data_IF_282182259608
#
_entry.id   IF_282182259608
#
_cell.length_a   1.000
_cell.length_b   1.000
_cell.length_c   1.000
_cell.angle_alpha   90.00
_cell.angle_beta   90.00
_cell.angle_gamma   90.00
#
_symmetry.space_group_name_H-M   'P 1'
#
loop_
_entity.id
_entity.type
_entity.pdbx_description
1 polymer ?
#
# COMPACT_ATOMS: atom_id res chain seq x y z
N UNK A 1 -5.44 3.45 21.81
CA UNK A 1 -4.59 3.78 20.70
C UNK A 1 -3.40 2.55 20.40
N UNK A 2 -3.71 2.29 19.17
CA UNK A 2 -2.76 0.97 18.27
C UNK A 2 -1.18 1.76 18.78
N UNK A 3 -0.84 0.79 19.01
CA UNK A 3 0.89 0.90 18.83
C UNK A 3 0.80 1.20 17.44
N UNK A 4 1.42 2.13 16.96
CA UNK A 4 1.96 2.68 15.82
C UNK A 4 3.38 1.90 15.79
N UNK A 5 3.30 1.08 14.93
CA UNK A 5 4.63 0.23 14.89
C UNK A 5 5.35 1.64 13.25
N UNK A 6 6.46 1.32 13.48
CA UNK A 6 6.98 2.08 11.97
C UNK A 6 6.99 0.72 10.92
N UNK A 7 6.61 1.55 9.54
CA UNK A 7 6.29 0.35 8.30
C UNK A 7 7.63 -0.09 8.45
N UNK A 8 7.90 -1.95 7.87
CA UNK A 8 9.00 -2.35 7.47
C UNK A 8 9.60 -1.62 6.42
N UNK A 9 10.61 -1.57 6.31
CA UNK A 9 11.47 -0.99 5.00
C UNK A 9 11.06 -1.78 3.61
N UNK A 10 11.04 -1.08 2.56
CA UNK A 10 10.53 -1.85 1.30
C UNK A 10 10.84 -2.48 0.47
N UNK A 11 12.50 -2.52 0.82
CA UNK A 11 13.72 -3.76 0.42
C UNK A 11 13.02 -4.88 1.25
N UNK A 12 13.21 -4.73 2.73
CA UNK A 12 12.69 -6.07 3.41
C UNK A 12 11.80 -6.86 3.13
N UNK A 13 10.58 -5.62 2.35
CA UNK A 13 9.02 -6.35 2.47
C UNK A 13 9.34 -7.38 0.98
N UNK A 14 10.42 -6.63 0.09
CA UNK A 14 10.56 -7.30 -1.53
C UNK A 14 11.57 -8.53 -0.98
N UNK A 15 12.09 -8.94 -0.14
CA UNK A 15 13.09 -9.97 0.35
C UNK A 15 12.10 -11.05 0.39
N UNK A 16 11.34 -10.87 1.55
CA UNK A 16 10.04 -11.75 1.96
C UNK A 16 9.33 -12.67 0.86
N UNK A 17 8.56 -11.23 0.39
CA UNK A 17 7.93 -11.77 -1.50
C UNK A 17 8.41 -12.72 -2.10
N UNK A 18 10.13 -12.31 -2.40
CA UNK A 18 11.13 -13.30 -3.45
C UNK A 18 11.24 -14.68 -2.79
N UNK A 19 11.80 -14.53 -1.25
CA UNK A 19 11.95 -16.01 -0.42
C UNK A 19 10.26 -16.57 -0.97
N UNK A 20 8.90 -15.87 -0.23
CA UNK A 20 8.01 -16.62 -1.08
C UNK A 20 7.83 -17.26 -2.18
N UNK A 21 8.08 -16.67 -2.84
CA UNK A 21 8.25 -16.59 -4.71
C UNK A 21 8.85 -18.07 -5.13
N UNK A 22 10.26 -17.94 -4.04
CA UNK A 22 11.19 -19.15 -4.53
C UNK A 22 10.58 -20.53 -3.20
N UNK A 23 9.28 -20.71 -3.11
CA UNK A 23 8.84 -21.48 -2.38
C UNK A 23 8.88 -21.67 -1.02
N UNK A 24 9.30 -20.51 -0.14
CA UNK A 24 8.87 -21.01 1.19
C UNK A 24 7.65 -20.45 1.64
N UNK A 25 7.39 -20.94 3.06
CA UNK A 25 5.89 -20.58 2.98
C UNK A 25 6.02 -19.20 3.95
N UNK A 26 5.02 -18.93 4.24
CA UNK A 26 5.39 -17.29 5.00
C UNK A 26 4.79 -17.47 6.94
N UNK A 27 4.94 -19.00 7.22
CA UNK A 27 4.98 -19.42 8.39
C UNK A 27 6.04 -20.11 8.82
N UNK A 28 6.93 -19.91 7.89
CA UNK A 28 8.54 -20.45 7.91
C UNK A 28 9.00 -19.15 8.17
N UNK A 29 8.60 -17.92 7.27
CA UNK A 29 9.51 -17.03 7.94
C UNK A 29 9.16 -15.99 8.66
N UNK A 30 7.91 -16.09 9.16
CA UNK A 30 7.32 -15.54 10.56
C UNK A 30 8.06 -16.27 11.79
N UNK A 31 8.21 -17.76 11.68
CA UNK A 31 9.37 -17.66 12.86
C UNK A 31 10.56 -17.22 12.88
N UNK A 32 11.22 -17.06 11.75
CA UNK A 32 12.97 -16.58 11.27
C UNK A 32 12.81 -14.86 11.73
N UNK A 33 11.71 -14.29 11.03
CA UNK A 33 12.17 -13.14 10.78
C UNK A 33 10.92 -12.45 12.13
N UNK A 34 10.67 -11.16 11.99
CA UNK A 34 9.92 -10.27 13.13
C UNK A 34 8.62 -10.16 12.23
N UNK A 35 8.02 -10.03 11.02
CA UNK A 35 7.22 -9.79 10.72
C UNK A 35 5.99 -11.03 10.88
N UNK A 36 4.84 -11.08 11.25
CA UNK A 36 3.60 -12.34 11.17
C UNK A 36 3.28 -12.81 9.61
N UNK A 37 2.68 -14.25 9.59
CA UNK A 37 2.56 -14.61 8.56
C UNK A 37 1.86 -13.82 7.63
N UNK A 38 0.81 -13.14 8.19
CA UNK A 38 -0.59 -12.57 7.37
C UNK A 38 0.36 -11.23 6.61
N UNK A 39 1.19 -10.59 7.78
CA UNK A 39 1.67 -9.44 7.02
C UNK A 39 2.53 -10.21 5.62
N UNK A 40 3.36 -10.90 5.60
CA UNK A 40 3.94 -11.85 4.71
C UNK A 40 2.95 -12.11 3.46
N UNK A 41 2.07 -12.65 3.79
CA UNK A 41 0.57 -12.68 2.88
C UNK A 41 0.14 -12.02 2.48
N UNK A 42 0.13 -10.67 2.70
CA UNK A 42 -1.04 -9.53 2.33
C UNK A 42 0.31 -8.80 1.47
N UNK A 43 2.14 -8.92 1.63
CA UNK A 43 3.00 -8.44 1.13
C UNK A 43 2.47 -8.99 -0.54
N UNK A 44 2.89 -10.52 -0.24
CA UNK A 44 2.75 -11.67 -1.52
C UNK A 44 1.33 -10.41 -2.44
N UNK A 45 0.15 -11.03 -1.75
CA UNK A 45 -1.20 -10.71 -2.31
C UNK A 45 -0.78 -9.43 -3.21
N UNK A 46 -0.15 -8.20 -2.42
CA UNK A 46 0.11 -6.64 -3.02
C UNK A 46 0.63 -6.94 -4.49
N UNK A 47 2.23 -7.41 -4.05
CA UNK A 47 3.12 -7.49 -5.22
C UNK A 47 2.33 -8.89 -6.65
N UNK A 48 1.74 -9.48 -6.57
CA UNK A 48 0.86 -9.85 -7.56
C UNK A 48 -0.18 -9.14 -8.18
N UNK A 49 -0.31 -7.94 -7.16
CA UNK A 49 -1.42 -7.39 -8.04
C UNK A 49 -0.59 -6.47 -8.81
N UNK A 50 0.62 -6.01 -8.15
CA UNK A 50 1.16 -4.69 -8.77
C UNK A 50 2.01 -5.48 -9.86
N UNK A 51 2.32 -6.85 -10.24
CA UNK A 51 2.88 -7.37 -11.31
C UNK A 51 1.38 -8.36 -12.48
N UNK A 52 0.45 -7.95 -12.01
CA UNK A 52 -0.70 -8.27 -13.09
C UNK A 52 -1.46 -9.41 -12.97
N UNK A 53 -0.83 -10.36 -11.77
CA UNK A 53 -1.37 -11.68 -11.60
C UNK A 53 -2.40 -11.52 -11.05
N UNK A 54 -2.95 -10.95 -10.51
CA UNK A 54 -4.07 -10.40 -9.69
C UNK A 54 -4.58 -9.21 -9.76
N UNK A 55 -6.29 -9.18 -9.80
CA UNK A 55 -7.08 -8.22 -10.48
C UNK A 55 -8.13 -7.87 -9.38
N UNK A 56 -7.92 -8.56 -7.82
CA UNK A 56 -8.76 -7.66 -6.76
C UNK A 56 -8.77 -6.81 -5.99
N UNK A 57 -8.10 -6.41 -6.57
CA UNK A 57 -7.47 -5.02 -5.59
C UNK A 57 -6.51 -3.85 -6.43
N UNK A 58 -6.40 -2.39 -5.78
CA UNK A 58 -5.58 -1.48 -6.55
C UNK A 58 -4.61 -2.04 -6.19
N UNK A 59 -3.34 -1.72 -7.47
CA UNK A 59 -1.79 -1.83 -7.68
C UNK A 59 -1.41 -0.83 -6.53
N UNK A 60 -0.02 -0.75 -6.41
CA UNK A 60 0.17 0.38 -5.46
C UNK A 60 0.26 1.63 -5.92
N UNK A 61 0.37 1.60 -7.36
CA UNK A 61 0.75 3.00 -7.96
C UNK A 61 -0.71 3.34 -8.67
N UNK A 62 -1.98 3.05 -8.32
CA UNK A 62 -3.39 3.46 -8.90
C UNK A 62 -3.72 3.62 -7.19
N UNK A 63 -3.18 3.09 -6.72
CA UNK A 63 -3.54 3.67 -4.83
C UNK A 63 -2.98 4.84 -4.68
N UNK A 64 -1.19 5.15 -5.11
CA UNK A 64 -1.09 6.23 -4.91
C UNK A 64 -1.39 7.84 -5.57
N UNK A 65 -2.02 6.97 -7.02
CA UNK A 65 -2.65 7.87 -8.35
C UNK A 65 -4.14 9.12 -7.40
N UNK A 66 -4.90 7.28 -7.27
CA UNK A 66 -5.93 7.69 -6.53
C UNK A 66 -5.95 9.02 -5.05
N UNK A 67 -5.13 8.71 -4.16
CA UNK A 67 -4.42 9.19 -3.43
C UNK A 67 -4.14 10.96 -3.70
N UNK A 68 -3.09 10.98 -4.66
CA UNK A 68 -3.03 12.14 -5.37
C UNK A 68 -4.39 13.39 -6.12
N UNK A 69 -4.60 12.65 -6.52
CA UNK A 69 -5.84 12.87 -7.15
C UNK A 69 -7.29 13.55 -6.09
N UNK A 70 -7.79 12.43 -4.91
CA UNK A 70 -8.48 13.00 -4.05
C UNK A 70 -7.77 14.37 -3.56
N UNK A 71 -6.23 14.41 -3.13
CA UNK A 71 -5.99 15.35 -2.51
C UNK A 71 -6.01 16.80 -3.45
N UNK A 72 -5.73 16.67 -4.56
CA UNK A 72 -6.18 17.68 -5.73
C UNK A 72 -7.87 17.94 -5.80
N UNK A 73 -9.10 17.43 -6.17
CA UNK A 73 -9.94 17.42 -5.86
C UNK A 73 -10.15 18.03 -4.96
N UNK A 74 -10.04 18.19 -3.57
CA UNK A 74 -10.01 18.76 -1.98
C UNK A 74 -9.64 20.46 -2.42
N UNK A 75 -8.25 20.67 -3.24
CA UNK A 75 -7.91 21.50 -2.92
C UNK A 75 -8.61 22.49 -4.44
N UNK A 76 -9.12 22.08 -4.92
CA UNK A 76 -9.70 22.48 -6.13
C UNK A 76 -11.14 22.97 -5.95
N UNK A 77 -11.73 21.93 -4.86
CA UNK A 77 -12.88 22.37 -4.38
C UNK A 77 -12.78 23.65 -3.57
N UNK A 78 -12.06 23.99 -2.60
CA UNK A 78 -11.90 25.05 -1.95
C UNK A 78 -11.55 26.37 -2.53
N UNK A 79 -10.33 25.71 -3.65
CA UNK A 79 -10.14 27.50 -4.25
C UNK A 79 -11.56 27.82 -4.88
N UNK A 80 -12.41 27.09 -5.77
CA UNK A 80 -13.49 27.34 -6.20
C UNK A 80 -14.50 28.36 -5.39
N UNK A 81 -14.86 27.58 -4.00
CA UNK A 81 -15.11 28.00 -3.03
C UNK A 81 -14.43 29.45 -2.32
N UNK A 82 -13.49 29.86 -2.88
CA UNK A 82 -13.08 30.92 -2.37
C UNK A 82 -13.59 32.34 -3.32
N UNK A 83 -13.20 31.71 -4.67
CA UNK A 83 -13.17 32.46 -5.93
C UNK A 83 -14.83 32.58 -5.51
N UNK A 84 -15.79 31.59 -5.65
CA UNK A 84 -17.51 32.02 -5.58
C UNK A 84 -17.82 32.90 -4.46
N UNK A 85 -17.26 32.92 -3.55
CA UNK A 85 -17.21 34.31 -2.28
C UNK A 85 -16.95 35.28 -2.78
N UNK A 86 -15.91 35.51 -3.26
CA UNK A 86 -15.16 36.86 -3.43
C UNK A 86 -15.70 37.30 -4.67
N UNK A 87 -16.57 36.41 -5.50
CA UNK A 87 -17.38 37.46 -6.85
C UNK A 87 -18.67 37.56 -6.42
N UNK A 88 -19.44 37.18 -5.02
CA UNK A 88 -20.81 37.22 -4.77
C UNK A 88 -20.14 39.31 -4.10
#
# INVERSE_FOLDING_TARGET
>A
MGKHRKPYPAEFRAQMVELVKAGRTPEELAREFEPTAQSIINWVAQADRDSGMRQDGLTTAERQELTRLRRKVRQLEMERDILSHAAA
#
